data_IF_069255670415
#
_entry.id   IF_069255670415
#
_cell.length_a   1.000
_cell.length_b   1.000
_cell.length_c   1.000
_cell.angle_alpha   90.00
_cell.angle_beta   90.00
_cell.angle_gamma   90.00
#
_symmetry.space_group_name_H-M   'P 1'
#
loop_
_entity.id
_entity.type
_entity.pdbx_description
1 polymer ?
#
# COMPACT_ATOMS: atom_id res chain seq x y z
N UNK A 1 2.82 -18.72 15.20
CA UNK A 1 3.10 -17.41 14.78
C UNK A 1 4.44 -16.61 14.73
N UNK A 2 4.57 -16.46 13.48
CA UNK A 2 5.92 -15.92 12.75
C UNK A 2 6.52 -14.69 13.22
N UNK A 3 7.63 -15.13 13.92
CA UNK A 3 8.90 -14.06 14.20
C UNK A 3 9.24 -13.27 13.46
N UNK A 4 9.60 -11.76 13.82
CA UNK A 4 9.72 -10.70 12.86
C UNK A 4 11.35 -11.26 11.99
N UNK A 5 12.09 -11.72 12.23
CA UNK A 5 13.08 -12.22 11.60
C UNK A 5 12.28 -13.34 9.86
N UNK A 6 11.50 -14.18 10.48
CA UNK A 6 10.81 -14.94 9.43
C UNK A 6 9.76 -14.16 8.02
N UNK A 7 9.34 -13.05 9.06
CA UNK A 7 8.69 -11.85 7.95
C UNK A 7 9.40 -11.30 7.24
N UNK A 8 10.62 -10.88 7.24
CA UNK A 8 12.12 -10.17 7.14
C UNK A 8 12.12 -10.78 5.50
N UNK A 9 12.32 -12.12 5.96
CA UNK A 9 12.62 -13.50 4.95
C UNK A 9 11.86 -13.78 4.01
N UNK A 10 10.37 -13.35 4.43
CA UNK A 10 8.79 -13.46 3.29
C UNK A 10 9.06 -12.53 2.85
N UNK A 11 9.55 -11.41 3.04
CA UNK A 11 9.09 -10.21 2.53
C UNK A 11 10.35 -9.51 1.47
N UNK A 12 11.47 -10.02 1.53
CA UNK A 12 12.75 -10.48 0.73
C UNK A 12 12.53 -10.96 0.10
N UNK A 13 11.86 -12.31 0.26
CA UNK A 13 11.62 -13.34 -1.11
C UNK A 13 10.53 -13.02 -1.87
N UNK A 14 9.61 -12.19 -1.34
CA UNK A 14 8.44 -11.82 -2.36
C UNK A 14 9.47 -10.90 -2.95
N UNK A 15 10.01 -10.00 -2.69
CA UNK A 15 11.17 -8.37 -3.35
C UNK A 15 11.72 -9.12 -4.53
N UNK A 16 12.56 -10.33 -4.31
CA UNK A 16 13.21 -11.32 -5.04
C UNK A 16 12.26 -11.91 -6.38
N UNK A 17 11.26 -12.12 -5.91
CA UNK A 17 10.47 -13.00 -7.02
C UNK A 17 9.56 -11.89 -7.75
N UNK A 18 9.40 -10.49 -7.12
CA UNK A 18 8.98 -9.26 -8.04
C UNK A 18 9.80 -9.05 -9.15
N UNK A 19 11.27 -8.87 -8.55
CA UNK A 19 11.93 -8.27 -9.93
C UNK A 19 12.15 -9.52 -10.84
N UNK A 20 12.27 -10.43 -10.82
CA UNK A 20 12.13 -11.99 -11.96
C UNK A 20 10.87 -11.66 -12.70
N UNK A 21 9.75 -11.29 -12.50
CA UNK A 21 8.49 -11.35 -13.20
C UNK A 21 7.98 -9.37 -13.43
N UNK A 22 8.18 -8.90 -12.93
CA UNK A 22 7.53 -7.36 -12.53
C UNK A 22 8.36 -6.42 -13.14
N UNK A 23 7.57 -5.39 -14.01
CA UNK A 23 8.50 -4.21 -13.81
C UNK A 23 9.01 -3.11 -13.23
N UNK A 24 9.87 -2.74 -12.86
CA UNK A 24 10.26 -1.88 -11.73
C UNK A 24 9.47 -0.82 -10.80
N UNK A 25 8.74 0.09 -11.59
CA UNK A 25 8.10 0.32 -11.31
C UNK A 25 6.98 0.09 -10.25
N UNK A 26 6.63 -1.25 -10.02
CA UNK A 26 5.72 -1.91 -9.11
C UNK A 26 6.49 -2.47 -8.24
N UNK A 27 7.75 -2.60 -8.32
CA UNK A 27 8.64 -2.57 -7.24
C UNK A 27 9.05 -1.69 -6.60
N UNK A 28 9.09 -0.64 -6.64
CA UNK A 28 9.38 0.74 -6.49
C UNK A 28 8.05 1.35 -5.41
N UNK A 29 6.75 0.94 -5.88
CA UNK A 29 5.43 0.97 -5.11
C UNK A 29 5.61 0.32 -4.11
N UNK A 30 5.92 -1.06 -3.96
CA UNK A 30 5.78 -2.13 -3.10
C UNK A 30 6.92 -1.49 -2.21
N UNK A 31 8.40 -0.71 -1.75
CA UNK A 31 9.51 -0.92 -1.62
C UNK A 31 8.50 0.54 -0.40
N UNK A 32 7.99 1.41 -1.08
CA UNK A 32 7.84 2.87 -1.07
C UNK A 32 6.47 2.27 -0.06
N UNK A 33 5.51 1.84 -0.28
CA UNK A 33 5.02 1.22 0.92
C UNK A 33 5.09 0.31 1.76
N UNK A 34 5.82 -0.25 1.92
CA UNK A 34 6.53 -1.07 3.01
C UNK A 34 7.64 -0.35 3.92
N UNK A 35 7.73 1.03 3.02
CA UNK A 35 8.98 1.33 4.14
C UNK A 35 7.97 2.79 4.61
N UNK A 36 6.49 3.09 4.15
CA UNK A 36 6.46 4.04 4.45
C UNK A 36 5.54 4.06 6.31
N UNK A 37 6.06 4.97 6.98
CA UNK A 37 6.11 5.50 8.50
C UNK A 37 4.06 5.48 8.75
N UNK A 38 4.28 4.69 9.79
CA UNK A 38 2.90 4.12 10.79
C UNK A 38 2.81 5.71 11.39
N UNK A 39 1.55 6.44 11.39
CA UNK A 39 0.80 7.43 12.37
C UNK A 39 -0.03 6.63 13.44
N UNK A 40 0.76 7.03 14.87
CA UNK A 40 -0.01 6.36 15.64
C UNK A 40 -0.79 7.60 16.48
N UNK A 41 -1.84 7.61 16.69
CA UNK A 41 -2.37 7.97 18.08
C UNK A 41 -2.40 7.74 19.11
N UNK A 42 -1.64 9.06 19.94
CA UNK A 42 -0.73 8.76 21.23
C UNK A 42 -2.23 8.86 22.21
N UNK A 43 -3.59 7.70 22.95
CA UNK A 43 -3.87 7.55 23.38
C UNK A 43 -3.23 8.46 25.02
N UNK A 44 -4.23 9.37 25.29
CA UNK A 44 -3.85 10.07 26.52
C UNK A 44 -3.95 9.00 27.84
N UNK A 45 -4.12 8.07 27.76
CA UNK A 45 -3.94 6.68 28.68
C UNK A 45 -2.85 5.92 28.65
N UNK A 46 -1.82 6.54 27.53
CA UNK A 46 -0.29 5.91 27.28
C UNK A 46 0.44 6.39 28.65
N UNK A 47 1.42 5.36 28.73
CA UNK A 47 2.28 5.17 30.00
C UNK A 47 2.99 6.57 29.81
N UNK A 48 3.39 7.11 28.58
CA UNK A 48 4.43 7.78 27.55
C UNK A 48 3.63 9.18 27.96
N UNK A 49 2.35 9.46 27.82
CA UNK A 49 1.61 10.90 28.06
C UNK A 49 1.46 10.57 29.69
N UNK A 50 1.25 9.57 30.93
CA UNK A 50 1.17 9.69 31.84
C UNK A 50 2.50 10.33 32.69
N UNK A 51 3.95 10.33 31.78
CA UNK A 51 5.35 10.57 32.47
C UNK A 51 5.05 12.40 32.76
N UNK A 52 4.50 13.19 31.64
CA UNK A 52 4.40 14.83 31.79
C UNK A 52 3.64 14.97 32.55
N UNK A 53 3.10 16.10 32.73
CA UNK A 53 2.73 17.04 33.53
C UNK A 53 1.48 17.48 32.99
N UNK A 54 0.42 17.54 33.95
CA UNK A 54 -1.29 17.65 33.36
C UNK A 54 -1.14 19.01 32.07
N UNK A 55 -0.44 20.04 32.41
CA UNK A 55 -0.41 21.43 31.66
C UNK A 55 0.31 20.97 30.18
N UNK A 56 1.26 20.33 30.22
CA UNK A 56 2.25 19.92 29.34
C UNK A 56 1.30 18.63 28.26
N UNK A 57 0.48 18.09 28.66
CA UNK A 57 -0.07 17.10 27.70
C UNK A 57 -1.07 17.83 26.44
N UNK A 58 -1.86 19.41 27.15
CA UNK A 58 -2.44 19.93 26.49
C UNK A 58 -2.02 20.04 25.05
N UNK A 59 0.27 20.41 25.25
CA UNK A 59 1.06 20.69 24.42
C UNK A 59 1.48 19.65 23.33
N UNK A 60 1.03 17.99 23.82
CA UNK A 60 1.53 17.50 22.94
C UNK A 60 0.53 16.90 21.80
N UNK A 61 1.36 17.04 20.70
CA UNK A 61 0.79 16.79 19.73
C UNK A 61 0.31 15.01 19.61
N UNK A 62 -0.67 15.03 19.36
CA UNK A 62 -1.57 13.05 19.62
C UNK A 62 -0.42 11.87 18.40
N UNK A 63 0.24 12.76 17.63
CA UNK A 63 0.55 11.97 16.50
C UNK A 63 2.23 11.90 16.89
N UNK A 64 2.28 10.06 16.60
CA UNK A 64 3.63 9.45 16.53
C UNK A 64 3.67 9.20 14.93
N UNK A 65 4.99 9.01 14.86
CA UNK A 65 5.46 8.42 13.29
C UNK A 65 6.36 7.75 13.93
N UNK A 66 6.30 6.20 13.42
CA UNK A 66 7.25 5.16 14.01
C UNK A 66 7.10 4.31 12.51
N UNK A 67 8.58 3.47 12.60
CA UNK A 67 8.81 2.51 11.26
C UNK A 67 7.73 1.38 11.65
N UNK A 68 7.94 0.67 10.39
CA UNK A 68 6.48 -0.35 10.15
C UNK A 68 7.40 -1.66 10.77
N UNK A 69 6.74 -2.33 11.68
CA UNK A 69 7.17 -4.00 11.76
C UNK A 69 7.41 -4.78 10.78
N UNK A 70 8.06 -5.48 10.74
CA UNK A 70 8.21 -6.17 9.57
C UNK A 70 6.86 -7.50 9.18
N UNK A 71 5.67 -7.39 9.96
CA UNK A 71 4.42 -7.86 9.34
C UNK A 71 3.70 -6.86 8.51
N UNK A 72 3.93 -5.43 9.36
CA UNK A 72 3.26 -4.20 8.87
C UNK A 72 3.80 -3.99 7.41
N UNK A 73 4.77 -3.75 7.43
CA UNK A 73 5.88 -3.55 6.08
C UNK A 73 5.44 -4.52 4.66
N UNK A 74 5.17 -5.86 5.40
CA UNK A 74 4.60 -7.02 4.37
C UNK A 74 3.20 -7.03 3.99
N UNK A 75 2.64 -6.73 5.11
CA UNK A 75 0.88 -6.44 4.68
C UNK A 75 1.08 -5.29 3.88
N UNK A 76 1.66 -3.96 3.76
CA UNK A 76 1.70 -2.74 3.03
C UNK A 76 1.67 -3.26 1.65
N UNK A 77 2.94 -4.06 1.37
CA UNK A 77 3.58 -4.80 0.11
C UNK A 77 2.34 -5.64 -0.34
N UNK A 78 1.98 -6.32 0.27
CA UNK A 78 0.51 -7.14 -0.33
C UNK A 78 -0.85 -6.44 -0.70
N UNK A 79 -0.67 -4.84 0.33
CA UNK A 79 -1.90 -4.09 -0.04
C UNK A 79 -1.68 -3.69 -1.48
N UNK A 80 -0.37 -3.23 -1.98
CA UNK A 80 -0.18 -2.75 -3.24
C UNK A 80 -0.31 -3.93 -4.30
N UNK A 81 0.14 -4.80 -3.93
CA UNK A 81 -0.47 -5.98 -5.06
C UNK A 81 -1.66 -5.88 -5.73
N UNK A 82 -2.51 -5.77 -4.72
CA UNK A 82 -3.84 -6.03 -4.72
C UNK A 82 -4.33 -5.34 -5.17
N UNK A 83 -3.76 -3.92 -4.94
CA UNK A 83 -5.01 -2.86 -5.55
C UNK A 83 -4.47 -2.64 -6.83
N UNK A 84 -3.38 -2.96 -6.88
CA UNK A 84 -2.44 -3.26 -9.07
C UNK A 84 -3.22 -4.16 -9.82
N UNK A 85 -3.46 -5.32 -8.98
CA UNK A 85 -3.82 -6.33 -9.71
C UNK A 85 -5.21 -6.78 -9.92
N UNK A 86 -6.20 -6.11 -8.85
CA UNK A 86 -7.42 -6.09 -8.58
C UNK A 86 -8.62 -4.87 -8.49
N UNK A 87 -7.85 -4.21 -7.25
CA UNK A 87 -8.62 -3.15 -7.12
C UNK A 87 -9.39 -1.84 -8.03
N UNK A 88 -8.04 -1.29 -9.12
CA UNK A 88 -7.87 -0.24 -9.88
C UNK A 88 -8.54 -0.80 -11.01
N UNK A 89 -8.11 -2.18 -12.08
CA UNK A 89 -8.88 -2.65 -12.73
C UNK A 89 -10.32 -2.71 -12.67
N UNK A 90 -10.76 -3.24 -11.43
CA UNK A 90 -12.16 -3.59 -10.77
C UNK A 90 -13.17 -2.46 -11.08
N UNK A 91 -12.10 -0.96 -10.08
CA UNK A 91 -12.67 -0.16 -9.95
C UNK A 91 -12.70 0.61 -11.87
N UNK A 92 -11.73 0.38 -12.45
CA UNK A 92 -11.92 1.01 -13.87
C UNK A 92 -13.38 0.57 -15.08
N UNK A 93 -13.06 -0.84 -14.86
CA UNK A 93 -14.20 -1.53 -15.35
C UNK A 93 -15.51 -0.99 -14.84
N UNK A 94 -16.08 -1.08 -13.99
CA UNK A 94 -17.07 -0.20 -12.84
C UNK A 94 -17.54 1.25 -13.53
N UNK A 95 -16.51 2.00 -13.78
CA UNK A 95 -16.78 2.84 -14.17
C UNK A 95 -16.86 3.28 -15.52
N UNK A 96 -16.52 2.55 -16.08
CA UNK A 96 -16.82 2.33 -17.61
C UNK A 96 -18.10 2.29 -18.12
N UNK A 97 -18.35 1.15 -17.53
CA UNK A 97 -20.15 0.29 -17.39
C UNK A 97 -20.51 1.29 -16.89
N UNK A 98 -20.43 2.13 -15.81
CA UNK A 98 -21.60 3.04 -15.65
C UNK A 98 -21.73 4.73 -16.20
N UNK A 99 -20.58 5.13 -16.97
CA UNK A 99 -20.63 6.08 -17.66
C UNK A 99 -20.44 5.75 -19.17
N UNK A 100 -20.42 4.42 -19.59
CA UNK A 100 -20.45 4.05 -21.03
C UNK A 100 -19.39 4.93 -21.75
N UNK A 101 -18.11 4.74 -21.05
CA UNK A 101 -17.08 5.29 -21.90
C UNK A 101 -15.73 3.62 -21.92
N UNK A 102 -15.02 4.25 -23.16
CA UNK A 102 -13.62 3.23 -22.67
C UNK A 102 -13.22 3.61 -21.75
N UNK A 103 -12.59 2.28 -20.69
CA UNK A 103 -11.40 2.56 -20.05
C UNK A 103 -10.40 3.35 -19.75
N UNK A 104 -9.77 3.38 -21.03
CA UNK A 104 -8.84 4.24 -21.39
C UNK A 104 -8.89 5.85 -21.53
N UNK A 105 -10.55 5.83 -21.57
CA UNK A 105 -10.62 7.34 -21.67
C UNK A 105 -10.93 7.93 -20.33
N UNK A 106 -11.23 7.21 -18.88
CA UNK A 106 -11.11 7.85 -17.93
C UNK A 106 -10.02 8.26 -17.38
N UNK A 107 -10.25 9.76 -17.09
CA UNK A 107 -8.91 10.68 -16.74
C UNK A 107 -9.55 10.42 -14.55
N UNK A 108 -8.31 10.35 -14.01
CA UNK A 108 -8.69 10.31 -12.39
C UNK A 108 -7.80 10.99 -11.87
N UNK A 109 -8.69 12.02 -11.10
CA UNK A 109 -7.53 12.54 -9.89
C UNK A 109 -6.99 12.88 -8.60
N UNK A 110 -5.91 13.17 -7.83
CA UNK A 110 -6.30 12.52 -6.95
C UNK A 110 -7.40 13.68 -6.09
N UNK A 111 -7.34 13.14 -4.95
CA UNK A 111 -8.37 13.87 -3.63
C UNK A 111 -7.29 15.00 -3.54
N UNK A 112 -8.35 15.69 -3.66
CA UNK A 112 -7.54 17.16 -3.46
C UNK A 112 -8.35 17.57 -2.16
N UNK A 113 -7.98 18.36 -0.93
CA UNK A 113 -8.75 19.54 0.18
C UNK A 113 -8.83 20.48 -0.75
N UNK A 114 -10.24 20.98 -0.44
CA UNK A 114 -10.78 22.35 -1.14
C UNK A 114 -9.83 23.30 -1.95
N UNK A 115 -8.88 23.56 -1.15
CA UNK A 115 -7.85 24.78 -1.19
C UNK A 115 -7.09 24.10 -2.12
N UNK A 116 -6.61 23.04 -2.62
CA UNK A 116 -5.36 22.87 -4.18
C UNK A 116 -6.45 22.97 -5.45
N UNK A 117 -6.05 23.41 -6.23
CA UNK A 117 -6.66 23.74 -7.74
C UNK A 117 -5.94 22.20 -8.45
N UNK A 118 -7.03 21.34 -8.56
CA UNK A 118 -6.99 20.19 -9.03
C UNK A 118 -6.11 20.71 -10.61
N UNK A 119 -5.67 21.29 -11.12
CA UNK A 119 -5.00 21.82 -12.19
C UNK A 119 -3.28 21.50 -12.05
N UNK A 120 -2.73 21.28 -11.07
CA UNK A 120 -1.72 21.58 -10.68
C UNK A 120 -1.06 20.47 -10.23
N UNK A 121 -2.01 19.68 -10.07
CA UNK A 121 -1.12 18.16 -9.95
C UNK A 121 -1.42 16.78 -11.03
N UNK A 122 -2.06 17.20 -12.24
CA UNK A 122 -1.94 16.34 -13.14
C UNK A 122 -3.22 15.20 -12.74
N UNK A 123 -3.65 15.08 -14.05
CA UNK A 123 -4.73 13.68 -13.82
C UNK A 123 -3.39 12.45 -14.61
N UNK A 124 -4.19 11.12 -14.45
CA UNK A 124 -3.22 9.45 -14.37
C UNK A 124 -4.49 8.84 -14.95
N UNK A 125 -3.95 7.64 -15.78
CA UNK A 125 -4.83 7.04 -16.27
C UNK A 125 -4.60 5.54 -15.22
N UNK A 126 -5.84 4.78 -14.94
CA UNK A 126 -5.79 3.55 -14.28
C UNK A 126 -5.22 2.87 -15.12
N UNK A 127 -4.62 2.59 -16.54
CA UNK A 127 -3.57 1.79 -17.24
C UNK A 127 -2.26 2.26 -16.50
N UNK A 128 -1.98 3.17 -16.19
CA UNK A 128 -0.75 3.85 -15.40
C UNK A 128 -0.17 2.88 -14.17
N UNK A 129 -1.46 2.30 -13.54
CA UNK A 129 -1.63 1.55 -12.13
C UNK A 129 -2.17 -0.07 -12.34
N UNK A 130 -1.97 -0.41 -13.98
CA UNK A 130 -2.57 -1.30 -13.34
C UNK A 130 -1.69 -3.11 -14.87
N UNK A 131 -1.59 -4.28 -14.21
CA UNK A 131 -0.23 -4.37 -14.73
C UNK A 131 -0.19 -4.93 -15.84
N UNK A 132 0.58 -5.38 -16.85
CA UNK A 132 0.32 -5.89 -18.28
C UNK A 132 0.25 -7.66 -17.84
N UNK A 133 -1.05 -8.17 -18.96
CA UNK A 133 -1.62 -9.63 -18.67
C UNK A 133 -0.42 -10.43 -18.46
N UNK A 134 0.77 -10.03 -19.05
CA UNK A 134 1.85 -11.15 -18.45
C UNK A 134 2.20 -11.38 -17.08
N UNK A 135 2.38 -10.30 -16.71
CA UNK A 135 2.70 -9.86 -15.54
C UNK A 135 1.47 -10.29 -14.02
N UNK A 136 0.20 -10.39 -14.65
CA UNK A 136 -0.77 -10.33 -13.59
C UNK A 136 -0.73 -11.78 -13.24
N UNK A 137 -0.36 -12.79 -14.24
CA UNK A 137 -0.41 -14.35 -14.41
C UNK A 137 1.22 -14.78 -13.48
N UNK A 138 1.84 -13.92 -13.88
CA UNK A 138 3.30 -14.57 -12.96
C UNK A 138 3.29 -14.31 -11.29
N UNK A 139 2.60 -12.44 -11.97
CA UNK A 139 2.54 -11.93 -9.93
C UNK A 139 0.95 -12.86 -9.00
N UNK A 140 0.14 -13.12 -9.36
CA UNK A 140 -1.05 -14.06 -8.85
C UNK A 140 0.09 -15.72 -8.61
N UNK A 141 0.73 -15.77 -9.38
CA UNK A 141 1.66 -17.35 -9.18
C UNK A 141 2.30 -17.04 -7.75
N UNK A 142 2.93 -15.88 -7.99
CA UNK A 142 4.04 -15.47 -6.98
C UNK A 142 2.87 -15.43 -5.16
N UNK A 143 2.17 -14.83 -5.15
CA UNK A 143 1.11 -14.85 -4.30
C UNK A 143 0.46 -15.77 -3.95
N UNK A 144 0.35 -16.52 -4.32
CA UNK A 144 -0.32 -17.78 -4.40
C UNK A 144 0.45 -18.95 -3.77
N UNK A 145 1.99 -18.92 -4.28
CA UNK A 145 3.12 -19.63 -3.43
C UNK A 145 3.30 -19.37 -2.09
N UNK A 146 3.01 -17.99 -1.81
CA UNK A 146 3.21 -17.08 -0.65
C UNK A 146 2.27 -17.71 0.58
N UNK A 147 0.85 -17.39 -0.16
CA UNK A 147 -0.09 -17.96 0.56
C UNK A 147 0.13 -19.43 1.20
N UNK A 148 0.22 -20.26 0.36
CA UNK A 148 -0.07 -21.98 0.84
C UNK A 148 1.34 -22.07 1.63
N UNK A 149 2.44 -21.44 1.56
CA UNK A 149 3.66 -21.52 2.27
C UNK A 149 3.28 -20.90 3.94
N UNK A 150 2.06 -19.79 3.98
CA UNK A 150 1.94 -19.22 5.23
C UNK A 150 0.58 -20.27 5.70
N UNK A 151 0.09 -20.61 5.16
CA UNK A 151 -1.06 -21.59 5.67
C UNK A 151 -0.36 -22.97 6.13
N UNK A 152 0.67 -23.20 5.54
CA UNK A 152 1.26 -24.48 6.16
C UNK A 152 1.70 -24.49 7.34
N UNK A 153 1.76 -23.53 7.97
CA UNK A 153 2.53 -23.29 9.38
C UNK A 153 2.02 -23.27 10.62
#
# INVERSE_FOLDING_TARGET
MLSDSEWIEIYRHLLLKLRDVADSSLILDVERAASARIEENINEDSDIIKRFSRESREDLDPIRFRAPTPREAFTAAIGVLNTRLREVPALAERVSEKFNCATLDIQWYPDVSERDQISERGSFSAFEFTLKKSEIEQVESVLKRLKNLLEDQ
#
